data_IF_742038288859
#
_entry.id   IF_742038288859
#
_cell.length_a   1.000
_cell.length_b   1.000
_cell.length_c   1.000
_cell.angle_alpha   90.00
_cell.angle_beta   90.00
_cell.angle_gamma   90.00
#
_symmetry.space_group_name_H-M   'P 1'
#
loop_
_entity.id
_entity.type
_entity.pdbx_description
1 polymer ?
#
# COMPACT_ATOMS: atom_id res chain seq x y z
N UNK A 1 -2.49 -8.53 22.79
CA UNK A 1 -2.86 -7.32 22.73
C UNK A 1 -2.51 -6.51 21.09
N UNK A 2 -1.33 -6.58 20.60
CA UNK A 2 -0.78 -5.89 19.64
C UNK A 2 -1.37 -6.36 18.33
N UNK A 3 -1.85 -7.78 18.11
CA UNK A 3 -2.60 -8.17 17.02
C UNK A 3 -3.70 -7.38 16.80
N UNK A 4 -4.28 -7.50 17.73
CA UNK A 4 -5.78 -6.77 18.12
C UNK A 4 -5.94 -5.00 17.49
N UNK A 5 -4.81 -4.65 17.99
CA UNK A 5 -4.78 -2.96 17.83
C UNK A 5 -4.39 -2.79 16.10
N UNK A 6 -4.10 -3.81 15.63
CA UNK A 6 -3.30 -4.00 14.18
C UNK A 6 -4.83 -4.01 13.31
N UNK A 7 -5.36 -5.01 14.15
CA UNK A 7 -6.64 -5.60 13.10
C UNK A 7 -7.47 -4.41 13.69
N UNK A 8 -7.74 -3.57 14.57
CA UNK A 8 -8.66 -2.75 14.57
C UNK A 8 -8.15 -1.69 13.96
N UNK A 9 -6.58 -1.16 13.43
CA UNK A 9 -6.03 -0.10 13.05
C UNK A 9 -6.91 -0.30 11.22
N UNK A 10 -6.37 -1.62 10.69
CA UNK A 10 -6.85 -2.37 9.63
C UNK A 10 -8.13 -1.86 9.19
N UNK A 11 -9.20 -2.25 10.62
CA UNK A 11 -10.78 -2.24 10.18
C UNK A 11 -10.99 -0.68 9.71
N UNK A 12 -10.25 0.53 10.37
CA UNK A 12 -10.37 2.14 10.47
C UNK A 12 -9.57 2.43 9.00
N UNK A 13 -8.67 1.94 8.67
CA UNK A 13 -7.84 2.76 7.36
C UNK A 13 -8.69 1.65 5.88
N UNK A 14 -8.77 0.94 6.15
CA UNK A 14 -9.82 -0.01 5.15
C UNK A 14 -11.01 0.26 4.96
N UNK A 15 -11.69 0.51 6.34
CA UNK A 15 -12.78 0.95 5.89
C UNK A 15 -13.25 2.30 5.34
N UNK A 16 -12.51 3.65 5.71
CA UNK A 16 -12.61 4.74 5.15
C UNK A 16 -11.91 4.76 3.37
N UNK A 17 -10.92 3.90 3.21
CA UNK A 17 -10.28 3.46 1.89
C UNK A 17 -11.85 3.10 0.96
N UNK A 18 -12.69 1.97 1.32
CA UNK A 18 -13.27 1.80 1.19
C UNK A 18 -14.37 2.25 1.17
N UNK A 19 -15.11 3.32 1.97
CA UNK A 19 -15.95 4.72 1.43
C UNK A 19 -15.78 5.33 0.08
N UNK A 20 -14.47 5.33 -0.48
CA UNK A 20 -14.24 6.06 -1.81
C UNK A 20 -15.38 5.07 -2.81
N UNK A 21 -15.14 3.75 -2.72
CA UNK A 21 -15.45 2.90 -3.57
C UNK A 21 -17.00 2.86 -3.64
N UNK A 22 -17.78 3.51 -2.63
CA UNK A 22 -19.16 3.75 -2.32
C UNK A 22 -19.95 5.15 -2.66
N UNK A 23 -20.08 5.14 -3.55
CA UNK A 23 -20.41 6.50 -4.02
C UNK A 23 -21.11 7.42 -3.36
N UNK A 24 -22.52 6.38 -3.37
CA UNK A 24 -23.84 7.23 -2.82
C UNK A 24 -23.64 7.60 -1.78
N UNK A 25 -22.74 7.07 -0.78
CA UNK A 25 -22.54 7.05 0.51
C UNK A 25 -21.35 8.52 0.41
N UNK A 26 -20.16 8.30 0.01
CA UNK A 26 -19.33 9.18 0.03
C UNK A 26 -19.78 10.60 -0.57
N UNK A 27 -20.81 10.38 -1.50
CA UNK A 27 -21.89 11.85 -2.03
C UNK A 27 -22.46 12.49 -0.61
N UNK A 28 -23.01 11.36 -0.25
CA UNK A 28 -23.90 11.79 1.39
C UNK A 28 -23.29 12.47 2.17
N UNK A 29 -21.59 11.83 2.29
CA UNK A 29 -21.24 12.26 3.43
C UNK A 29 -20.66 13.89 2.79
N UNK A 30 -20.23 13.97 1.76
CA UNK A 30 -19.65 15.67 1.07
C UNK A 30 -20.72 16.56 1.39
N UNK A 31 -22.02 16.28 1.11
CA UNK A 31 -23.23 16.75 0.94
C UNK A 31 -23.42 17.66 2.25
N UNK A 32 -23.22 16.45 3.53
CA UNK A 32 -23.45 16.78 4.83
C UNK A 32 -22.14 17.97 5.64
N UNK A 33 -21.07 17.28 5.07
CA UNK A 33 -19.54 17.61 5.84
C UNK A 33 -18.73 18.81 4.93
N UNK A 34 -18.95 19.26 3.49
CA UNK A 34 -18.67 19.76 2.56
C UNK A 34 -17.25 18.85 2.28
N UNK A 35 -16.77 18.94 0.75
CA UNK A 35 -15.40 18.55 0.00
C UNK A 35 -14.20 18.72 1.22
N UNK A 36 -14.27 19.65 1.85
CA UNK A 36 -12.81 19.92 2.77
C UNK A 36 -13.42 19.23 4.01
N UNK A 37 -14.45 19.30 4.54
CA UNK A 37 -14.71 18.32 5.86
C UNK A 37 -14.76 17.15 5.67
N UNK A 38 -15.06 16.40 4.91
CA UNK A 38 -14.75 15.05 3.70
C UNK A 38 -12.89 14.79 3.63
N UNK A 39 -12.49 15.76 3.08
CA UNK A 39 -11.19 15.34 3.32
C UNK A 39 -10.60 15.46 4.18
N UNK A 40 -10.66 16.31 5.01
CA UNK A 40 -9.82 16.25 6.57
C UNK A 40 -10.34 15.08 7.62
N UNK A 41 -11.64 15.00 7.28
CA UNK A 41 -12.08 13.59 8.15
C UNK A 41 -11.07 12.43 7.58
N UNK A 42 -11.24 12.09 6.26
CA UNK A 42 -10.74 10.61 5.61
C UNK A 42 -9.20 11.01 6.13
N UNK A 43 -8.89 11.88 5.95
CA UNK A 43 -7.17 11.85 6.24
C UNK A 43 -6.87 11.30 8.13
N UNK A 44 -7.70 12.08 8.81
CA UNK A 44 -7.60 11.94 9.84
C UNK A 44 -8.07 10.43 10.59
N UNK A 45 -8.81 9.89 10.35
CA UNK A 45 -9.65 8.35 10.57
C UNK A 45 -8.43 7.66 9.52
N UNK A 46 -7.84 7.93 7.63
CA UNK A 46 -6.33 6.98 7.40
C UNK A 46 -5.20 7.21 8.10
N UNK A 47 -4.85 8.38 9.02
CA UNK A 47 -3.56 8.61 9.76
C UNK A 47 -3.99 7.47 11.11
N UNK A 48 -5.10 7.82 11.76
CA UNK A 48 -5.39 6.74 13.07
C UNK A 48 -5.19 5.55 12.91
N UNK A 49 -5.93 5.14 11.49
CA UNK A 49 -5.97 3.82 11.02
C UNK A 49 -3.95 2.99 10.98
N UNK A 50 -3.66 4.26 10.85
CA UNK A 50 -1.78 3.53 10.37
C UNK A 50 -1.41 3.36 11.79
N UNK A 51 -1.57 4.58 12.20
CA UNK A 51 -0.65 4.59 13.77
C UNK A 51 -1.04 3.13 13.94
N UNK A 52 -2.64 3.21 14.20
CA UNK A 52 -2.72 1.61 15.44
C UNK A 52 -2.00 0.38 14.38
N UNK A 53 -2.09 0.90 13.54
CA UNK A 53 -1.44 -0.93 12.18
C UNK A 53 0.00 -0.83 12.49
N UNK A 54 0.56 0.29 12.65
CA UNK A 54 2.03 0.72 12.88
C UNK A 54 2.44 0.04 14.19
N UNK A 55 1.60 0.84 15.24
CA UNK A 55 1.75 0.36 16.64
C UNK A 55 1.33 -1.03 17.05
N UNK A 56 0.08 -1.32 16.04
CA UNK A 56 0.15 -2.95 16.73
C UNK A 56 0.72 -3.85 16.42
N UNK A 57 1.85 -3.58 14.75
CA UNK A 57 2.25 -4.61 14.48
C UNK A 57 3.64 -4.75 15.53
N UNK A 58 4.23 -3.25 15.60
CA UNK A 58 5.03 -3.34 16.43
C UNK A 58 5.27 -4.00 17.88
N UNK A 59 3.94 -3.69 18.68
CA UNK A 59 3.77 -4.58 20.00
C UNK A 59 3.67 -6.16 19.83
N UNK A 60 2.90 -6.49 18.51
CA UNK A 60 2.39 -8.12 18.27
C UNK A 60 4.34 -8.54 17.53
N UNK A 61 5.15 -7.69 17.07
CA UNK A 61 6.21 -8.57 16.53
C UNK A 61 7.40 -9.04 18.03
N UNK A 62 6.60 -8.14 18.86
CA UNK A 62 7.49 -7.95 20.15
C UNK A 62 7.37 -9.23 21.13
N UNK A 63 5.87 -9.18 21.43
CA UNK A 63 5.41 -9.99 22.40
C UNK A 63 4.24 -11.01 22.00
N UNK A 64 3.97 -11.10 20.53
CA UNK A 64 2.29 -11.71 20.08
C UNK A 64 2.98 -12.62 18.53
N UNK A 65 4.53 -12.91 18.42
CA UNK A 65 4.43 -13.33 16.97
C UNK A 65 4.15 -15.24 16.85
N UNK A 66 3.77 -15.11 16.18
CA UNK A 66 2.79 -16.69 15.54
C UNK A 66 3.28 -16.79 14.37
N UNK A 67 4.46 -17.76 14.30
CA UNK A 67 5.03 -18.42 12.85
C UNK A 67 3.63 -19.42 12.31
N UNK A 68 3.34 -19.33 11.00
CA UNK A 68 2.68 -20.25 9.98
C UNK A 68 3.49 -20.87 9.38
N UNK A 69 4.24 -20.52 8.37
CA UNK A 69 5.47 -21.00 7.73
C UNK A 69 6.61 -20.38 7.68
N UNK A 70 7.55 -20.67 7.49
CA UNK A 70 8.71 -20.59 6.94
C UNK A 70 9.16 -20.11 5.41
N UNK A 71 9.15 -19.34 4.65
CA UNK A 71 9.53 -18.41 3.37
C UNK A 71 10.96 -19.33 3.06
N UNK A 72 11.29 -19.72 2.08
CA UNK A 72 12.16 -21.01 1.88
C UNK A 72 12.60 -19.50 1.39
N UNK A 73 14.48 -19.29 1.16
CA UNK A 73 15.25 -17.81 0.82
C UNK A 73 15.23 -17.61 -0.45
N UNK A 74 14.59 -18.25 -1.88
CA UNK A 74 13.86 -18.05 -3.01
C UNK A 74 13.25 -17.16 -3.10
N UNK A 75 11.73 -17.34 -2.04
CA UNK A 75 10.83 -16.57 -2.70
C UNK A 75 11.29 -15.30 -1.85
N UNK A 76 11.56 -15.24 -0.77
CA UNK A 76 13.11 -13.60 -0.59
C UNK A 76 13.33 -13.01 -1.59
N UNK A 77 13.99 -13.54 -2.10
CA UNK A 77 14.86 -13.06 -3.66
C UNK A 77 13.36 -12.57 -4.45
N UNK A 78 12.66 -13.53 -4.47
CA UNK A 78 11.66 -13.35 -5.82
C UNK A 78 10.90 -12.00 -5.06
N UNK A 79 10.77 -11.79 -3.73
CA UNK A 79 10.06 -10.71 -3.11
C UNK A 79 10.70 -9.28 -3.15
N UNK A 80 12.38 -9.28 -2.82
CA UNK A 80 13.26 -8.14 -3.19
C UNK A 80 12.99 -7.85 -4.60
N UNK A 81 13.13 -8.68 -6.16
CA UNK A 81 12.75 -7.94 -7.11
C UNK A 81 11.03 -8.26 -7.55
N UNK A 82 10.25 -8.41 -6.66
CA UNK A 82 8.96 -7.84 -7.18
C UNK A 82 8.80 -6.41 -6.32
N UNK A 83 9.85 -6.13 -5.21
CA UNK A 83 9.77 -4.44 -5.04
C UNK A 83 9.80 -3.56 -6.00
N UNK A 84 11.21 -4.23 -6.66
CA UNK A 84 11.35 -2.70 -7.67
C UNK A 84 10.33 -2.14 -8.05
N UNK A 85 9.62 -2.78 -9.24
CA UNK A 85 8.24 -2.54 -9.93
C UNK A 85 7.33 -2.13 -8.76
N UNK A 86 7.50 -2.84 -7.92
CA UNK A 86 6.30 -1.73 -7.30
C UNK A 86 6.62 -0.69 -6.85
N UNK A 87 7.64 -0.50 -6.06
CA UNK A 87 8.01 1.27 -5.67
C UNK A 87 7.79 1.91 -7.24
N UNK A 88 8.90 1.74 -8.30
CA UNK A 88 8.49 2.03 -9.77
C UNK A 88 6.77 2.51 -9.84
N UNK A 89 6.28 1.75 -10.19
CA UNK A 89 5.01 1.92 -10.37
C UNK A 89 3.78 3.10 -9.41
N UNK A 90 4.29 2.67 -8.01
CA UNK A 90 3.83 3.63 -7.01
C UNK A 90 3.99 5.14 -7.00
N UNK A 91 5.29 5.76 -7.57
CA UNK A 91 6.19 6.72 -8.48
C UNK A 91 5.10 7.04 -9.62
N UNK A 92 5.17 6.14 -10.51
CA UNK A 92 4.47 6.55 -11.93
C UNK A 92 3.06 6.96 -11.61
N UNK A 93 2.63 6.43 -10.83
CA UNK A 93 0.93 6.90 -10.32
C UNK A 93 1.04 8.69 -10.14
N UNK A 94 2.35 9.34 -9.76
CA UNK A 94 2.32 10.65 -9.70
C UNK A 94 2.89 11.13 -10.43
N UNK A 95 4.32 10.41 -11.30
CA UNK A 95 4.94 11.25 -12.27
C UNK A 95 4.75 10.28 -13.48
N UNK A 96 3.21 10.59 -13.83
CA UNK A 96 2.31 10.10 -15.36
C UNK A 96 3.30 10.06 -16.58
N UNK A 97 3.72 9.06 -16.93
CA UNK A 97 3.72 8.73 -18.74
C UNK A 97 3.31 7.96 -19.39
N UNK A 98 4.59 6.69 -19.76
CA UNK A 98 3.49 5.76 -20.77
C UNK A 98 3.17 4.50 -19.91
N UNK A 99 4.07 4.53 -18.81
CA UNK A 99 3.93 3.16 -17.48
C UNK A 99 2.42 3.69 -17.32
N UNK A 100 2.34 4.57 -16.74
CA UNK A 100 0.64 5.57 -16.26
C UNK A 100 -0.40 4.80 -17.16
N UNK A 101 0.02 5.15 -18.34
CA UNK A 101 -1.11 5.02 -19.63
C UNK A 101 -1.10 2.99 -19.79
N UNK A 102 -0.04 2.65 -19.55
CA UNK A 102 -0.26 1.35 -19.87
C UNK A 102 -0.87 0.29 -19.05
N UNK A 103 -0.49 0.61 -17.81
CA UNK A 103 -0.85 -0.09 -16.43
C UNK A 103 -2.59 0.70 -16.42
N UNK A 104 -2.75 1.91 -16.24
CA UNK A 104 -4.02 2.22 -16.22
C UNK A 104 -4.17 2.92 -14.56
N UNK A 105 -3.81 1.93 -13.85
CA UNK A 105 -3.55 2.00 -12.20
C UNK A 105 -2.64 1.84 -11.54
N UNK A 106 -1.70 2.62 -11.63
CA UNK A 106 -0.43 2.24 -11.40
C UNK A 106 -0.46 2.22 -9.20
N UNK A 107 -0.59 3.05 -9.06
CA UNK A 107 -1.15 3.17 -7.47
C UNK A 107 -1.28 1.65 -6.89
N UNK A 108 -2.54 1.40 -7.55
CA UNK A 108 -2.78 -0.03 -7.12
C UNK A 108 -2.19 -1.15 -7.35
N UNK A 109 -1.66 -1.26 -8.88
CA UNK A 109 -1.01 -2.39 -9.22
C UNK A 109 0.42 -2.34 -8.14
N UNK A 110 1.31 -1.54 -8.22
CA UNK A 110 2.40 -1.26 -7.08
C UNK A 110 2.26 -1.42 -5.91
N UNK A 111 0.77 -1.65 -4.85
CA UNK A 111 0.22 -2.09 -3.39
C UNK A 111 0.16 -3.59 -3.98
N UNK A 112 -0.41 -3.86 -4.77
CA UNK A 112 -0.70 -5.28 -4.99
C UNK A 112 0.57 -6.14 -5.22
N UNK A 113 1.84 -5.37 -5.91
CA UNK A 113 3.11 -5.97 -5.58
C UNK A 113 4.04 -5.90 -4.34
N UNK A 114 3.58 -4.84 -4.18
CA UNK A 114 4.37 -4.67 -2.51
C UNK A 114 3.86 -5.64 -1.57
N UNK A 115 2.27 -5.87 -1.36
CA UNK A 115 1.70 -7.12 -0.70
C UNK A 115 2.15 -8.16 -1.05
N UNK A 116 2.07 -8.34 -2.02
CA UNK A 116 1.94 -9.94 -2.12
C UNK A 116 3.45 -10.07 -2.21
N UNK A 117 5.08 -9.02 -2.47
CA UNK A 117 6.17 -9.27 -2.43
C UNK A 117 6.17 -9.65 -0.27
N UNK A 118 5.63 -8.81 0.03
CA UNK A 118 5.57 -9.02 1.77
C UNK A 118 5.39 -10.66 2.27
N UNK A 119 4.18 -10.69 1.32
CA UNK A 119 3.46 -12.24 1.65
C UNK A 119 4.50 -13.44 1.41
N UNK A 120 4.98 -13.22 0.20
CA UNK A 120 6.17 -13.78 0.00
C UNK A 120 7.34 -14.00 0.71
N UNK A 121 7.67 -13.24 2.07
CA UNK A 121 8.86 -13.02 2.49
C UNK A 121 8.77 -13.04 3.83
N UNK A 122 7.84 -12.82 4.27
CA UNK A 122 6.83 -12.90 5.52
C UNK A 122 5.94 -14.29 5.90
N UNK A 123 6.25 -15.31 7.05
CA UNK A 123 5.30 -16.23 7.64
C UNK A 123 4.71 -16.34 8.70
N UNK A 124 4.64 -15.50 9.03
CA UNK A 124 3.96 -14.80 10.59
C UNK A 124 2.61 -14.63 10.39
N UNK A 125 1.62 -14.56 11.61
CA UNK A 125 0.14 -14.59 11.31
C UNK A 125 -0.36 -13.00 10.92
N UNK A 126 0.63 -12.26 11.66
CA UNK A 126 0.62 -10.75 11.85
C UNK A 126 0.68 -9.86 10.10
N UNK A 127 1.78 -10.67 9.71
CA UNK A 127 2.08 -10.42 8.25
C UNK A 127 1.14 -10.57 7.37
N UNK A 128 0.54 -11.88 7.59
CA UNK A 128 -0.21 -12.50 6.87
C UNK A 128 -1.39 -12.06 6.50
N UNK A 129 -1.79 -11.40 7.46
CA UNK A 129 -2.95 -10.72 8.41
C UNK A 129 -3.15 -9.03 7.24
N UNK A 130 -1.59 -8.52 7.70
CA UNK A 130 -1.65 -7.10 7.16
C UNK A 130 -1.45 -7.33 5.88
N UNK A 131 -0.51 -7.63 4.86
CA UNK A 131 -0.61 -7.71 3.67
C UNK A 131 -1.46 -8.42 3.02
N UNK A 132 -1.99 -9.47 3.68
CA UNK A 132 -3.10 -9.89 2.77
C UNK A 132 -4.45 -9.11 2.79
N UNK A 133 -4.31 -8.58 4.19
CA UNK A 133 -5.93 -7.15 4.06
C UNK A 133 -5.50 -6.51 3.23
N UNK A 134 -4.56 -5.65 2.84
CA UNK A 134 -4.22 -4.29 1.97
C UNK A 134 -3.82 -5.07 0.45
N UNK A 135 -3.73 -6.59 0.32
CA UNK A 135 -4.16 -7.12 -1.14
C UNK A 135 -5.15 -7.68 -1.41
N UNK A 136 -6.03 -7.71 -1.04
CA UNK A 136 -7.49 -8.42 -0.97
C UNK A 136 -8.39 -6.86 -1.18
N UNK A 137 -8.11 -5.57 -0.25
CA UNK A 137 -9.04 -4.33 -0.77
C UNK A 137 -8.18 -4.22 -2.09
N UNK A 138 -6.91 -4.05 -2.50
CA UNK A 138 -6.58 -3.24 -3.86
C UNK A 138 -7.31 -4.26 -4.75
N UNK A 139 -6.96 -5.37 -4.81
CA UNK A 139 -8.07 -6.27 -5.93
C UNK A 139 -9.24 -5.63 -6.24
N UNK A 140 -10.09 -5.59 -4.90
CA UNK A 140 -11.36 -5.37 -4.80
C UNK A 140 -11.52 -3.85 -5.16
N UNK A 141 -10.79 -2.60 -4.82
CA UNK A 141 -10.71 -1.42 -5.42
C UNK A 141 -10.51 -1.34 -7.00
N UNK A 142 -9.57 -2.74 -7.55
CA UNK A 142 -9.05 -2.82 -8.87
C UNK A 142 -10.34 -3.29 -9.43
N UNK A 143 -11.56 -4.04 -8.99
CA UNK A 143 -12.45 -4.12 -9.64
C UNK A 143 -13.44 -3.32 -9.89
N UNK A 144 -13.84 -2.86 -8.43
CA UNK A 144 -14.72 -1.73 -8.27
C UNK A 144 -14.69 -0.51 -9.37
N UNK A 145 -13.24 -0.03 -9.58
CA UNK A 145 -12.81 0.86 -10.81
C UNK A 145 -12.95 0.73 -12.09
N UNK A 146 -13.33 -0.93 -12.21
CA UNK A 146 -14.12 -1.31 -13.97
C UNK A 146 -15.35 -1.07 -13.57
N UNK A 147 -15.85 -0.94 -12.90
CA UNK A 147 -17.67 -0.68 -12.89
C UNK A 147 -18.13 1.03 -12.91
N UNK A 148 -17.02 1.82 -12.63
CA UNK A 148 -16.98 3.16 -12.18
C UNK A 148 -16.99 4.13 -13.34
N UNK A 149 -17.86 4.97 -13.79
CA UNK A 149 -17.36 6.05 -14.74
C UNK A 149 -16.67 6.95 -14.33
N UNK A 150 -16.10 7.24 -13.07
CA UNK A 150 -14.96 7.89 -12.83
C UNK A 150 -14.32 7.01 -11.91
N UNK A 151 -13.01 7.43 -11.52
CA UNK A 151 -12.02 6.93 -11.15
C UNK A 151 -11.84 7.85 -9.88
N UNK A 152 -12.42 8.67 -9.65
CA UNK A 152 -11.85 10.03 -8.47
C UNK A 152 -11.01 10.14 -8.47
N UNK A 153 -9.31 9.93 -9.54
CA UNK A 153 -8.59 10.49 -9.97
C UNK A 153 -7.97 11.69 -9.50
N UNK A 154 -6.75 12.36 -8.77
CA UNK A 154 -6.56 13.86 -8.93
C UNK A 154 -6.51 14.44 -10.41
N UNK A 155 -5.99 15.43 -10.91
CA UNK A 155 -5.84 15.54 -12.43
C UNK A 155 -4.40 15.92 -12.78
N UNK A 156 -3.86 14.75 -12.64
CA UNK A 156 -2.45 15.14 -13.02
C UNK A 156 -2.40 14.85 -14.39
N UNK A 157 -1.68 15.72 -15.19
CA UNK A 157 -1.31 15.55 -16.34
C UNK A 157 -0.38 14.57 -17.36
N UNK A 158 -0.76 13.72 -18.13
CA UNK A 158 0.14 12.52 -18.44
C UNK A 158 1.15 12.98 -19.59
N UNK A 159 2.71 12.78 -18.56
CA UNK A 159 3.60 13.26 -19.75
C UNK A 159 4.30 11.94 -20.95
N UNK A 160 4.70 12.30 -21.69
CA UNK A 160 6.06 11.13 -22.58
C UNK A 160 6.84 10.34 -21.71
N UNK A 161 7.91 9.78 -22.55
CA UNK A 161 9.23 9.09 -22.07
C UNK A 161 10.29 9.42 -21.07
N UNK A 162 9.99 11.16 -20.94
CA UNK A 162 10.63 11.33 -19.77
C UNK A 162 10.44 11.36 -18.56
N UNK A 163 9.09 11.36 -18.26
CA UNK A 163 8.28 10.89 -16.82
C UNK A 163 8.38 9.85 -16.80
N UNK A 164 8.23 8.84 -17.73
CA UNK A 164 8.63 7.10 -17.37
C UNK A 164 10.47 7.35 -16.93
N UNK A 165 11.03 7.86 -17.13
CA UNK A 165 12.88 7.41 -17.06
C UNK A 165 12.64 8.31 -15.65
N UNK A 166 11.92 9.22 -15.24
CA UNK A 166 12.34 9.94 -14.09
C UNK A 166 11.81 9.31 -13.27
N UNK A 167 10.51 8.71 -13.10
CA UNK A 167 10.17 7.59 -12.39
C UNK A 167 10.86 6.24 -12.18
N UNK A 168 11.22 5.66 -13.05
CA UNK A 168 12.16 4.58 -12.58
C UNK A 168 13.39 4.96 -11.73
N UNK A 169 14.34 6.27 -12.15
CA UNK A 169 14.97 6.80 -11.51
C UNK A 169 14.85 6.88 -10.29
N UNK A 170 14.05 7.70 -10.02
CA UNK A 170 12.48 8.11 -8.39
C UNK A 170 12.53 7.02 -7.82
N UNK A 171 11.86 6.08 -8.58
CA UNK A 171 11.52 4.65 -8.00
C UNK A 171 13.10 3.77 -7.65
N UNK A 172 13.60 4.03 -8.62
CA UNK A 172 15.29 3.08 -8.20
C UNK A 172 15.82 3.31 -6.94
N UNK A 173 15.92 4.71 -6.48
CA UNK A 173 16.39 5.59 -5.66
C UNK A 173 15.77 5.08 -4.20
N UNK A 174 14.39 5.01 -4.58
CA UNK A 174 13.54 5.09 -3.45
C UNK A 174 13.79 3.47 -3.00
N UNK A 175 13.46 2.35 -3.84
CA UNK A 175 14.03 1.32 -3.32
C UNK A 175 15.09 1.23 -2.93
N UNK A 176 16.17 1.47 -3.19
CA UNK A 176 17.32 1.57 -2.86
C UNK A 176 17.53 2.14 -0.98
N UNK A 177 17.11 2.96 -1.11
CA UNK A 177 16.92 3.90 0.27
C UNK A 177 15.89 3.04 1.32
N UNK A 178 14.49 2.52 0.84
CA UNK A 178 13.73 1.63 1.36
C UNK A 178 14.25 0.26 2.10
N UNK A 179 14.98 -0.63 0.86
CA UNK A 179 15.96 -1.86 1.24
C UNK A 179 17.42 -1.21 2.15
N UNK A 180 18.26 -0.54 2.24
CA UNK A 180 19.41 -0.30 2.64
C UNK A 180 19.07 0.46 4.27
N UNK A 181 18.34 1.23 4.24
CA UNK A 181 17.80 2.72 5.06
C UNK A 181 16.98 1.89 6.02
N UNK A 182 15.92 2.35 5.14
CA UNK A 182 14.39 2.50 6.24
C UNK A 182 14.41 0.72 6.79
N UNK A 183 14.21 -0.13 6.12
CA UNK A 183 14.60 -1.63 7.06
C UNK A 183 15.18 -1.50 7.79
N UNK A 184 16.22 -1.52 7.31
CA UNK A 184 17.32 -1.84 9.01
C UNK A 184 17.33 -1.04 9.90
N UNK A 185 17.09 0.00 9.68
CA UNK A 185 17.21 1.09 10.79
C UNK A 185 15.89 1.59 11.32
N UNK A 186 14.75 1.60 10.56
CA UNK A 186 13.17 1.77 10.62
C UNK A 186 12.87 0.98 11.84
N UNK A 187 12.37 -0.72 10.77
CA UNK A 187 12.06 -1.79 11.06
C UNK A 187 12.77 -2.94 11.71
N UNK A 188 13.76 -2.57 11.56
CA UNK A 188 14.75 -3.48 12.40
C UNK A 188 15.32 -5.09 11.43
N UNK A 189 14.90 -5.14 10.08
CA UNK A 189 14.79 -6.21 9.29
C UNK A 189 15.50 -6.06 8.06
N UNK A 190 16.94 -6.17 8.18
CA UNK A 190 17.62 -6.18 6.94
C UNK A 190 17.25 -6.93 5.72
N UNK A 191 17.23 -6.59 4.61
CA UNK A 191 16.07 -6.89 3.33
C UNK A 191 17.70 -7.97 2.46
N UNK A 192 18.40 -7.24 2.23
CA UNK A 192 19.45 -7.20 1.16
C UNK A 192 20.89 -8.02 2.00
N UNK A 193 21.02 -9.54 1.32
CA UNK A 193 22.30 -10.21 2.07
C UNK A 193 22.02 -11.04 2.65
N UNK A 194 20.56 -11.07 3.10
CA UNK A 194 20.39 -12.23 4.53
C UNK A 194 20.14 -13.30 3.76
#
# INVERSE_FOLDING_TARGET
MGLLLMIFGLVLFLGVHTLTTQRTLRARVIAATGEGGYKIGYALVSLLGLVLIVRGFVDYRATGWIDVWSPPKALKHLAEALMLPAVILVVAAYIRGRIYTAVKHPMLSGVKLWAAAHLLANGDLGGIILFGSLLGWAVFDRISLKHRADAGAPPIPVGGVGNDLIAVAVGLVAYLALGFAFHPVVIGVPVFGV
#
